data_IF_658825458854
#
_entry.id   IF_658825458854
#
_cell.length_a   1.000
_cell.length_b   1.000
_cell.length_c   1.000
_cell.angle_alpha   90.00
_cell.angle_beta   90.00
_cell.angle_gamma   90.00
#
_symmetry.space_group_name_H-M   'P 1'
#
loop_
_entity.id
_entity.type
_entity.pdbx_description
1 polymer ?
#
# COMPACT_ATOMS: atom_id res chain seq x y z
N UNK A 1 5.89 3.26 -2.33
CA UNK A 1 6.07 2.83 -4.01
C UNK A 1 4.81 2.58 -4.18
N UNK A 2 4.18 3.60 -5.29
CA UNK A 2 2.92 3.18 -6.03
C UNK A 2 2.15 2.73 -6.63
N UNK A 3 1.22 1.72 -6.67
CA UNK A 3 0.98 1.06 -7.78
C UNK A 3 -0.03 1.93 -8.70
N UNK A 4 0.57 2.22 -9.96
CA UNK A 4 0.11 2.87 -10.99
C UNK A 4 -0.52 2.29 -11.83
N UNK A 5 -0.75 1.17 -11.93
CA UNK A 5 -1.72 -0.56 -12.72
C UNK A 5 -1.18 -0.38 -14.14
N UNK A 6 -0.20 -0.16 -14.35
CA UNK A 6 0.68 -0.50 -15.36
C UNK A 6 0.96 -1.98 -15.30
N UNK A 7 0.76 -2.91 -16.67
CA UNK A 7 1.07 -4.38 -16.57
C UNK A 7 2.20 -4.39 -17.85
N UNK A 8 3.04 -5.42 -17.84
CA UNK A 8 3.87 -5.60 -18.45
C UNK A 8 4.84 -7.54 -18.97
N UNK A 9 4.30 -7.25 -19.86
CA UNK A 9 3.70 -9.08 -20.49
C UNK A 9 5.61 -9.48 -20.01
N UNK A 10 6.05 -9.48 -20.19
CA UNK A 10 7.64 -9.86 -20.18
C UNK A 10 8.63 -8.31 -19.09
N UNK A 11 9.54 -9.24 -18.64
CA UNK A 11 11.01 -8.78 -18.20
C UNK A 11 11.67 -7.75 -19.05
N UNK A 12 12.11 -6.56 -18.99
CA UNK A 12 12.93 -6.01 -19.63
C UNK A 12 13.68 -5.49 -19.25
N UNK A 13 14.56 -4.37 -20.07
CA UNK A 13 15.57 -3.00 -19.59
C UNK A 13 14.92 -1.88 -20.43
N UNK A 14 14.31 -1.11 -19.09
CA UNK A 14 14.82 0.22 -19.34
C UNK A 14 16.06 1.09 -19.86
N UNK A 15 15.29 1.57 -21.06
CA UNK A 15 16.30 1.79 -22.25
C UNK A 15 17.13 3.24 -21.38
N UNK A 16 16.15 4.08 -21.12
CA UNK A 16 16.92 5.96 -20.24
C UNK A 16 17.46 5.17 -18.88
N UNK A 17 16.54 4.31 -18.34
CA UNK A 17 17.05 4.23 -16.77
C UNK A 17 18.19 2.81 -16.50
N UNK A 18 18.59 1.67 -17.73
CA UNK A 18 19.39 1.09 -17.68
C UNK A 18 18.34 -0.34 -16.20
N UNK A 19 17.34 0.18 -15.72
CA UNK A 19 16.66 -0.56 -14.86
C UNK A 19 15.96 -1.86 -15.39
N UNK A 20 15.95 -2.72 -14.44
CA UNK A 20 15.26 -4.00 -14.55
C UNK A 20 13.78 -3.46 -14.29
N UNK A 21 12.97 -3.79 -15.51
CA UNK A 21 11.05 -3.85 -14.94
C UNK A 21 10.91 -5.26 -15.64
N UNK A 22 10.33 -5.66 -14.45
CA UNK A 22 9.79 -7.16 -13.90
C UNK A 22 8.55 -6.85 -14.57
N UNK A 23 8.20 -8.38 -15.22
CA UNK A 23 6.93 -9.03 -15.49
C UNK A 23 6.07 -8.72 -14.48
N UNK A 24 4.35 -8.11 -15.18
CA UNK A 24 3.48 -8.13 -13.88
C UNK A 24 2.49 -8.10 -14.76
N UNK A 25 1.54 -9.32 -14.95
CA UNK A 25 0.34 -9.49 -15.51
C UNK A 25 -0.93 -9.23 -14.98
N UNK A 26 -0.96 -8.62 -13.71
CA UNK A 26 -2.18 -7.66 -12.67
C UNK A 26 -1.99 -6.31 -12.62
N UNK A 27 -3.21 -5.74 -12.81
CA UNK A 27 -2.62 -3.61 -12.19
C UNK A 27 -2.52 -3.81 -10.79
N UNK A 28 -3.22 -4.96 -10.09
CA UNK A 28 -3.14 -4.73 -8.39
C UNK A 28 -2.25 -5.73 -7.81
N UNK A 29 -1.63 -6.06 -8.56
CA UNK A 29 -0.45 -7.03 -8.05
C UNK A 29 1.31 -6.76 -8.01
N UNK A 30 1.57 -6.68 -7.30
CA UNK A 30 3.15 -6.22 -6.48
C UNK A 30 3.62 -7.69 -7.47
N UNK A 31 4.97 -7.16 -7.77
CA UNK A 31 5.97 -7.63 -8.55
C UNK A 31 6.24 -8.97 -7.07
N UNK A 32 6.20 -10.25 -8.21
CA UNK A 32 6.70 -11.43 -7.00
C UNK A 32 7.17 -12.41 -8.17
N UNK A 33 7.75 -13.29 -6.78
CA UNK A 33 7.73 -14.59 -7.28
C UNK A 33 7.40 -16.13 -6.51
N UNK A 34 6.76 -17.31 -7.81
CA UNK A 34 5.67 -17.62 -7.52
C UNK A 34 6.68 -19.12 -6.41
N UNK A 35 7.80 -19.20 -6.00
CA UNK A 35 8.31 -19.91 -5.39
C UNK A 35 8.60 -19.28 -4.05
N UNK A 36 8.92 -17.75 -3.77
CA UNK A 36 9.01 -17.17 -2.95
C UNK A 36 7.40 -17.30 -2.07
N UNK A 37 6.71 -16.68 -2.75
CA UNK A 37 5.18 -16.35 -2.35
C UNK A 37 5.10 -17.82 -1.64
N UNK A 38 5.11 -18.71 -2.49
CA UNK A 38 5.00 -20.11 -1.79
C UNK A 38 5.44 -21.03 -1.11
N UNK A 39 6.81 -20.05 -0.70
CA UNK A 39 7.14 -20.99 0.41
C UNK A 39 6.94 -19.93 1.75
N UNK A 40 6.92 -18.77 1.80
CA UNK A 40 6.31 -17.75 3.02
C UNK A 40 5.37 -17.58 3.16
N UNK A 41 4.31 -17.40 2.00
CA UNK A 41 3.25 -17.10 2.28
C UNK A 41 2.53 -15.75 2.89
N UNK A 42 3.65 -14.85 2.59
CA UNK A 42 3.31 -13.50 2.80
C UNK A 42 3.65 -12.50 1.57
N UNK A 43 3.26 -10.97 1.78
CA UNK A 43 3.04 -10.34 1.19
C UNK A 43 4.22 -9.98 0.40
N UNK A 44 4.44 -9.68 -1.19
CA UNK A 44 5.97 -9.57 -1.59
C UNK A 44 5.89 -8.31 -2.46
N UNK A 45 6.86 -7.69 -2.95
CA UNK A 45 7.04 -6.37 -3.38
C UNK A 45 8.66 -6.64 -3.62
N UNK A 46 8.67 -7.11 -5.27
CA UNK A 46 10.09 -7.08 -5.59
C UNK A 46 10.84 -5.89 -6.69
N UNK A 47 11.58 -5.46 -6.40
CA UNK A 47 12.30 -4.34 -7.15
C UNK A 47 13.41 -4.41 -7.79
N UNK A 48 14.02 -4.12 -8.59
CA UNK A 48 15.42 -4.08 -9.19
C UNK A 48 15.98 -2.68 -8.55
N UNK A 49 17.02 -2.35 -7.56
CA UNK A 49 17.91 -1.23 -7.16
C UNK A 49 19.64 -1.48 -8.06
N UNK A 50 19.49 -0.46 -8.98
CA UNK A 50 20.30 -0.08 -10.08
C UNK A 50 21.41 1.06 -9.58
N UNK A 51 20.91 2.10 -8.42
CA UNK A 51 21.71 3.09 -8.73
C UNK A 51 21.79 3.31 -7.05
N UNK A 52 22.38 4.48 -6.84
CA UNK A 52 22.97 4.77 -4.98
C UNK A 52 21.53 5.39 -4.92
N UNK A 53 21.04 6.21 -5.46
CA UNK A 53 19.99 7.17 -5.05
C UNK A 53 19.10 6.55 -4.77
N UNK A 54 18.78 5.04 -5.95
CA UNK A 54 17.54 4.32 -5.80
C UNK A 54 17.82 3.12 -4.15
N UNK A 55 19.29 3.13 -4.03
CA UNK A 55 19.48 2.31 -2.49
C UNK A 55 19.43 3.48 -1.90
N UNK A 56 19.33 4.60 -1.37
CA UNK A 56 19.27 5.69 -0.75
C UNK A 56 17.91 5.25 -0.38
N UNK A 57 16.89 5.82 -1.38
CA UNK A 57 15.66 6.00 -1.29
C UNK A 57 15.12 4.58 -0.77
N UNK A 58 15.53 3.51 -1.15
CA UNK A 58 14.69 2.32 -0.40
C UNK A 58 15.13 2.17 0.77
N UNK A 59 16.39 2.46 1.36
CA UNK A 59 16.61 2.76 3.14
C UNK A 59 16.11 3.44 3.53
N UNK A 60 15.35 4.17 3.39
CA UNK A 60 14.57 5.49 3.69
C UNK A 60 13.11 4.86 3.73
N UNK A 61 12.63 4.26 2.69
CA UNK A 61 11.48 3.63 2.57
C UNK A 61 11.21 2.64 3.80
N UNK A 62 12.19 1.56 3.72
CA UNK A 62 11.67 0.66 4.80
C UNK A 62 12.12 0.95 6.18
N UNK A 63 12.95 1.78 6.68
CA UNK A 63 13.29 2.26 7.77
C UNK A 63 11.89 3.46 8.41
N UNK A 64 11.65 3.93 7.75
CA UNK A 64 10.21 4.33 7.85
C UNK A 64 9.10 3.61 7.99
N UNK A 65 9.21 2.52 7.40
CA UNK A 65 7.98 1.63 7.20
C UNK A 65 8.18 0.70 8.80
N UNK A 66 9.23 0.44 8.56
CA UNK A 66 9.74 -0.53 9.92
C UNK A 66 9.74 0.36 11.45
N UNK A 67 10.01 1.66 11.47
CA UNK A 67 9.72 2.76 12.55
C UNK A 67 8.66 3.47 12.64
N UNK A 68 7.71 2.78 11.86
CA UNK A 68 6.46 3.84 11.92
C UNK A 68 5.73 3.14 13.36
N UNK A 69 5.09 4.40 14.10
CA UNK A 69 5.05 4.11 15.45
C UNK A 69 3.26 3.47 15.05
N UNK A 70 2.87 2.51 15.93
CA UNK A 70 1.63 2.25 16.23
C UNK A 70 0.77 3.24 16.80
N UNK A 71 -0.13 3.52 15.62
CA UNK A 71 -1.60 4.67 16.08
C UNK A 71 -1.88 3.97 17.17
N UNK A 72 -2.35 5.03 18.61
CA UNK A 72 -2.26 4.43 19.65
C UNK A 72 -4.00 4.01 19.36
N UNK A 73 -4.68 2.59 19.88
CA UNK A 73 -6.41 2.17 19.93
C UNK A 73 -6.82 2.89 20.35
N UNK A 74 -6.15 3.99 21.44
CA UNK A 74 -7.20 5.37 22.14
C UNK A 74 -7.48 5.79 21.54
N UNK A 75 -6.52 6.63 20.53
CA UNK A 75 -7.07 7.70 19.56
C UNK A 75 -7.59 7.06 18.66
N UNK A 76 -7.62 6.15 18.10
CA UNK A 76 -8.58 5.40 17.22
C UNK A 76 -9.68 5.16 17.67
N UNK A 77 -10.37 4.86 18.64
CA UNK A 77 -11.33 4.59 19.19
C UNK A 77 -11.86 5.96 19.68
N UNK A 78 -11.34 6.98 19.96
CA UNK A 78 -11.62 8.34 20.37
C UNK A 78 -12.32 9.25 19.11
N UNK A 79 -11.36 8.70 18.44
CA UNK A 79 -12.22 9.18 16.84
C UNK A 79 -13.17 8.54 16.65
N UNK A 80 -13.47 6.92 16.21
CA UNK A 80 -14.63 6.73 16.08
C UNK A 80 -16.20 7.09 16.97
N UNK A 81 -15.32 7.35 18.48
CA UNK A 81 -16.97 7.12 18.93
C UNK A 81 -17.48 8.81 19.15
N UNK A 82 -16.02 10.32 18.37
CA UNK A 82 -16.61 11.06 17.94
C UNK A 82 -17.60 11.21 16.89
N UNK A 83 -17.15 10.71 15.79
CA UNK A 83 -17.88 10.19 14.36
C UNK A 83 -19.20 9.46 14.88
N UNK A 84 -19.42 8.49 15.32
CA UNK A 84 -20.58 8.28 16.12
C UNK A 84 -21.68 9.26 16.44
N UNK A 85 -21.13 9.99 17.59
CA UNK A 85 -21.46 11.50 18.33
C UNK A 85 -22.28 12.16 17.52
N UNK A 86 -21.92 12.56 16.36
CA UNK A 86 -21.28 13.83 15.59
C UNK A 86 -22.79 13.32 14.32
N UNK A 87 -22.74 12.01 14.04
CA UNK A 87 -23.42 11.43 12.95
C UNK A 87 -25.16 11.28 14.14
N UNK A 88 -25.01 11.52 15.23
CA UNK A 88 -26.58 10.77 15.94
C UNK A 88 -27.17 12.05 15.29
N UNK A 89 -26.86 12.98 15.80
CA UNK A 89 -28.02 14.53 14.93
C UNK A 89 -28.18 14.69 13.80
N UNK A 90 -27.37 13.59 13.08
CA UNK A 90 -28.04 13.11 11.36
C UNK A 90 -29.26 12.40 11.28
N UNK A 91 -28.91 11.48 12.13
CA UNK A 91 -30.09 10.12 12.07
C UNK A 91 -31.59 10.35 12.91
N UNK A 92 -30.72 11.46 14.20
CA UNK A 92 -32.37 11.72 14.70
C UNK A 92 -33.21 12.57 13.60
N UNK A 93 -33.23 13.06 12.82
CA UNK A 93 -33.67 14.01 12.17
C UNK A 93 -34.42 13.04 11.06
N UNK A 94 -34.33 11.48 10.49
CA UNK A 94 -34.73 10.65 9.59
C UNK A 94 -35.71 9.95 10.20
N UNK A 95 -36.51 9.84 11.26
CA UNK A 95 -37.46 9.38 11.96
C UNK A 95 -38.54 10.09 12.03
N UNK A 96 -38.27 11.48 11.36
CA UNK A 96 -39.54 12.74 11.48
C UNK A 96 -40.95 12.33 10.61
N UNK A 97 -40.92 11.81 9.43
CA UNK A 97 -41.49 11.75 7.93
C UNK A 97 -42.45 10.25 8.02
N UNK A 98 -42.16 9.28 8.35
CA UNK A 98 -43.71 8.47 8.45
C UNK A 98 -44.74 8.68 9.63
N UNK A 99 -45.70 9.44 9.34
CA UNK A 99 -47.22 10.16 9.77
C UNK A 99 -47.77 10.49 9.13
#
# INVERSE_FOLDING_TARGET
MRIDGTVNPLTRIDPETESIILRRLHPRINNYNELVIFLLRCNMDIKYVGSGEAAKALVYYVTDYITKGTLSTHVGLAAVEYAIKMNESIYQNDHGSDV
#
